data_IF_873843585458
#
_entry.id   IF_873843585458
#
_cell.length_a   1.000
_cell.length_b   1.000
_cell.length_c   1.000
_cell.angle_alpha   90.00
_cell.angle_beta   90.00
_cell.angle_gamma   90.00
#
_symmetry.space_group_name_H-M   'P 1'
#
loop_
_entity.id
_entity.type
_entity.pdbx_description
1 polymer ?
#
# COMPACT_ATOMS: atom_id res chain seq x y z
N UNK A 1 10.09 5.80 -3.12
CA UNK A 1 9.57 6.70 -2.47
C UNK A 1 10.45 7.84 -1.81
N UNK A 2 11.29 7.83 -1.29
CA UNK A 2 12.42 8.99 -0.71
C UNK A 2 12.80 9.41 -1.67
N UNK A 3 13.49 8.57 -3.01
CA UNK A 3 14.52 9.09 -3.97
C UNK A 3 14.27 10.48 -4.86
N UNK A 4 12.59 10.56 -4.74
CA UNK A 4 12.43 12.06 -5.47
C UNK A 4 12.04 12.87 -4.70
N UNK A 5 12.10 12.92 -3.25
CA UNK A 5 11.59 14.08 -2.13
C UNK A 5 11.81 15.62 -2.46
N UNK A 6 13.24 15.42 -2.93
CA UNK A 6 13.41 16.98 -3.19
C UNK A 6 12.80 17.84 -4.32
N UNK A 7 12.76 16.94 -5.40
CA UNK A 7 11.84 17.66 -6.98
C UNK A 7 10.40 17.91 -6.52
N UNK A 8 9.50 16.78 -6.00
CA UNK A 8 8.23 17.02 -5.29
C UNK A 8 8.06 17.91 -4.01
N UNK A 9 8.84 17.65 -2.90
CA UNK A 9 8.74 18.78 -1.63
C UNK A 9 8.78 20.34 -2.59
N UNK A 10 9.96 20.27 -3.51
CA UNK A 10 9.66 21.80 -4.20
C UNK A 10 8.73 22.32 -4.40
N UNK A 11 7.79 21.51 -5.47
CA UNK A 11 6.87 21.48 -5.95
C UNK A 11 5.38 22.19 -5.31
N UNK A 12 5.61 21.33 -3.97
CA UNK A 12 4.51 21.40 -2.96
C UNK A 12 5.08 22.51 -1.98
N UNK A 13 6.40 22.91 -2.02
CA UNK A 13 6.33 24.47 -1.30
C UNK A 13 6.27 25.53 -2.10
N UNK A 14 6.17 25.40 -3.33
CA UNK A 14 6.01 26.35 -4.39
C UNK A 14 4.30 26.50 -4.67
N UNK A 15 3.59 25.36 -4.18
CA UNK A 15 2.56 25.84 -3.99
C UNK A 15 1.70 26.47 -2.81
N UNK A 16 2.10 26.27 -1.90
CA UNK A 16 2.18 26.93 -0.65
C UNK A 16 2.45 28.48 -0.43
N UNK A 17 3.74 28.51 -1.10
CA UNK A 17 4.16 30.06 -1.16
C UNK A 17 3.06 30.91 -2.14
N UNK A 18 2.75 30.13 -2.93
CA UNK A 18 1.58 30.70 -3.63
C UNK A 18 0.19 31.13 -3.36
N UNK A 19 -0.46 30.14 -2.64
CA UNK A 19 -1.75 30.20 -1.70
C UNK A 19 -0.95 31.34 -0.40
N UNK A 20 -0.06 31.16 -0.12
CA UNK A 20 0.26 32.34 1.49
C UNK A 20 0.04 33.75 0.67
N UNK A 21 0.93 33.99 -0.58
CA UNK A 21 1.11 35.35 -1.10
C UNK A 21 -0.29 36.03 -1.60
N UNK A 22 -1.32 34.68 -1.28
CA UNK A 22 -2.65 35.08 -2.34
C UNK A 22 -3.68 35.39 -0.80
N UNK A 23 -3.02 35.06 0.15
CA UNK A 23 -3.91 35.40 0.94
C UNK A 23 -3.33 36.78 2.12
N UNK A 24 -1.63 37.10 2.13
CA UNK A 24 -0.94 37.81 2.95
C UNK A 24 -0.36 38.33 1.43
N UNK A 25 -0.20 39.20 1.02
CA UNK A 25 0.08 39.87 -0.32
C UNK A 25 1.87 40.36 0.41
N UNK A 26 1.94 39.97 1.12
CA UNK A 26 3.28 40.64 1.03
C UNK A 26 4.46 39.54 1.91
N UNK A 27 3.68 38.72 2.54
CA UNK A 27 4.49 37.75 3.26
C UNK A 27 5.03 36.76 2.45
N UNK A 28 6.59 36.56 2.68
CA UNK A 28 6.89 35.32 2.46
C UNK A 28 7.02 33.78 3.63
N UNK A 29 7.00 32.88 3.25
CA UNK A 29 6.98 31.52 4.43
C UNK A 29 8.45 31.65 5.27
N UNK A 30 8.18 31.89 6.37
CA UNK A 30 9.32 32.34 7.52
C UNK A 30 9.49 31.50 8.29
N UNK A 31 10.51 31.04 8.14
CA UNK A 31 11.19 29.32 9.47
C UNK A 31 10.77 29.81 10.92
N UNK A 32 9.81 29.03 11.48
CA UNK A 32 9.60 29.05 12.81
C UNK A 32 10.64 29.31 13.52
N UNK A 33 10.47 30.25 14.86
CA UNK A 33 11.34 30.49 16.04
C UNK A 33 11.88 29.38 16.54
N UNK A 34 13.40 29.34 16.42
CA UNK A 34 13.78 28.10 17.10
C UNK A 34 14.29 28.37 18.84
N UNK A 35 13.78 27.34 19.46
CA UNK A 35 14.36 27.43 21.13
C UNK A 35 14.71 26.46 21.29
N UNK A 36 15.82 26.91 22.41
CA UNK A 36 16.89 25.87 23.14
C UNK A 36 16.08 24.85 23.85
N UNK A 37 14.87 24.96 24.33
CA UNK A 37 13.82 23.97 25.32
C UNK A 37 13.09 23.41 24.37
N UNK A 38 12.77 24.06 23.05
CA UNK A 38 12.48 22.96 22.55
C UNK A 38 12.77 20.96 22.67
N UNK A 39 12.55 20.37 22.90
CA UNK A 39 12.59 19.06 23.16
C UNK A 39 12.07 18.02 22.02
N UNK A 40 10.77 18.41 21.67
CA UNK A 40 9.91 17.29 20.92
C UNK A 40 10.06 17.80 19.94
N UNK A 41 10.68 19.31 19.06
CA UNK A 41 11.01 19.17 17.67
C UNK A 41 12.06 19.10 17.24
N UNK A 42 12.73 18.95 15.98
CA UNK A 42 14.31 18.64 15.73
C UNK A 42 14.74 20.22 15.54
N UNK A 43 15.61 20.61 15.73
CA UNK A 43 16.07 22.27 16.13
C UNK A 43 17.39 22.13 14.19
N UNK A 44 16.27 22.68 13.23
CA UNK A 44 17.26 22.17 11.75
C UNK A 44 18.22 23.32 11.91
N UNK A 45 19.54 22.67 11.80
CA UNK A 45 20.24 24.59 11.35
C UNK A 45 20.41 24.80 9.41
N UNK A 46 19.24 25.40 9.22
CA UNK A 46 19.08 26.37 7.91
C UNK A 46 18.78 27.52 8.22
N UNK A 47 19.01 28.04 7.09
CA UNK A 47 18.54 28.88 6.71
C UNK A 47 17.47 29.43 5.89
N UNK A 48 17.43 28.45 5.10
CA UNK A 48 16.23 28.05 3.95
C UNK A 48 15.05 27.58 4.42
N UNK A 49 14.08 28.47 3.86
CA UNK A 49 12.53 27.69 4.64
C UNK A 49 12.37 26.61 4.44
N UNK A 50 12.39 26.38 2.81
CA UNK A 50 12.16 25.42 1.89
C UNK A 50 13.09 24.19 2.90
N UNK A 51 14.50 24.12 2.98
CA UNK A 51 14.68 23.44 3.79
C UNK A 51 14.49 22.93 5.26
N UNK A 52 14.30 23.81 5.77
CA UNK A 52 13.82 23.48 6.94
C UNK A 52 12.39 22.75 6.82
N UNK A 53 11.27 22.97 6.19
CA UNK A 53 10.18 22.55 6.58
C UNK A 53 10.28 20.83 5.67
N UNK A 54 10.82 20.75 4.65
CA UNK A 54 11.49 19.47 4.20
C UNK A 54 12.04 18.43 5.35
N UNK A 55 13.21 18.77 5.85
CA UNK A 55 13.77 18.01 6.87
C UNK A 55 12.76 18.10 8.36
N UNK A 56 12.11 19.07 8.65
CA UNK A 56 11.32 18.87 10.08
C UNK A 56 10.21 18.24 9.75
N UNK A 57 9.63 18.63 8.76
CA UNK A 57 8.02 17.95 8.01
C UNK A 57 7.88 16.70 7.38
N UNK A 58 8.90 17.05 6.28
CA UNK A 58 8.40 16.40 5.01
C UNK A 58 9.07 14.92 5.35
N UNK A 59 10.01 14.85 5.51
CA UNK A 59 11.07 13.33 5.73
C UNK A 59 10.66 12.97 6.96
N UNK A 60 10.32 13.18 7.56
CA UNK A 60 9.47 12.32 9.45
C UNK A 60 8.44 11.79 8.79
N UNK A 61 7.88 12.56 8.18
CA UNK A 61 5.88 12.09 7.52
C UNK A 61 6.08 10.56 6.67
N UNK A 62 6.96 11.06 5.76
CA UNK A 62 7.33 10.20 4.82
C UNK A 62 7.31 8.41 5.22
N UNK A 63 8.64 9.32 6.23
CA UNK A 63 9.28 7.60 7.18
C UNK A 63 8.25 7.28 7.69
N UNK A 64 7.32 7.82 8.83
CA UNK A 64 6.23 7.49 9.40
C UNK A 64 5.10 6.60 8.32
N UNK A 65 4.84 7.67 7.55
CA UNK A 65 3.83 6.65 6.37
C UNK A 65 4.50 5.31 5.71
N UNK A 66 5.78 5.39 5.02
CA UNK A 66 6.48 4.15 4.47
C UNK A 66 6.56 3.19 5.79
N UNK A 67 6.42 3.48 6.86
CA UNK A 67 6.36 2.29 8.71
C UNK A 67 5.32 2.01 8.50
N UNK A 68 4.50 2.90 8.42
CA UNK A 68 2.67 2.63 8.77
C UNK A 68 2.29 1.42 7.52
N UNK A 69 2.89 1.77 6.16
CA UNK A 69 2.84 0.89 5.04
C UNK A 69 2.98 -0.91 5.11
N UNK A 70 4.37 -0.46 5.60
CA UNK A 70 4.97 -1.57 6.20
C UNK A 70 4.52 -2.83 7.45
N UNK A 71 4.13 -1.88 8.21
CA UNK A 71 3.26 -2.64 9.05
C UNK A 71 2.08 -3.01 8.44
N UNK A 72 1.50 -2.88 8.37
CA UNK A 72 0.06 -2.81 7.88
C UNK A 72 0.26 -3.99 6.73
N UNK A 73 0.98 -3.97 5.99
CA UNK A 73 0.67 -5.32 4.65
C UNK A 73 1.74 -6.10 5.11
N UNK A 74 2.89 -6.44 6.09
CA UNK A 74 3.68 -7.52 6.34
C UNK A 74 2.68 -8.03 7.55
N UNK A 75 1.77 -7.44 8.17
CA UNK A 75 1.16 -8.24 9.14
C UNK A 75 -0.13 -9.14 8.50
N UNK A 76 -0.33 -8.94 7.48
CA UNK A 76 -1.92 -9.00 6.30
C UNK A 76 -0.98 -9.99 5.14
N UNK A 77 -0.20 -9.81 5.37
CA UNK A 77 0.66 -11.06 4.01
C UNK A 77 0.10 -12.20 3.16
N UNK A 78 -0.32 -12.75 4.58
CA UNK A 78 -1.24 -14.14 4.31
C UNK A 78 -2.34 -13.70 3.72
N UNK A 79 -3.22 -12.72 4.67
CA UNK A 79 -4.40 -12.57 4.23
C UNK A 79 -4.55 -12.20 2.97
N UNK A 80 -3.84 -11.21 2.55
CA UNK A 80 -4.09 -10.32 1.28
C UNK A 80 -4.06 -11.47 0.30
N UNK A 81 -2.65 -12.47 0.39
CA UNK A 81 -2.41 -13.54 -0.50
C UNK A 81 -4.06 -14.39 -0.76
N UNK A 82 -4.41 -14.53 0.00
CA UNK A 82 -5.31 -15.47 0.12
C UNK A 82 -6.51 -14.78 -0.63
N UNK A 83 -6.99 -13.32 -0.18
CA UNK A 83 -8.01 -12.67 -1.15
C UNK A 83 -8.38 -12.47 -2.33
N UNK A 84 -6.85 -12.19 -2.73
CA UNK A 84 -7.45 -12.87 -4.03
C UNK A 84 -7.72 -14.25 -4.54
N UNK A 85 -7.53 -15.29 -4.34
CA UNK A 85 -8.21 -16.62 -4.20
C UNK A 85 -9.77 -16.32 -4.38
N UNK A 86 -10.64 -15.48 -3.40
CA UNK A 86 -11.89 -15.43 -3.39
C UNK A 86 -11.95 -14.58 -4.62
N UNK A 87 -11.64 -13.85 -5.79
CA UNK A 87 -12.17 -13.41 -7.16
C UNK A 87 -12.14 -14.84 -8.02
N UNK A 88 -13.62 -14.61 -8.25
CA UNK A 88 -13.45 -15.64 -9.23
C UNK A 88 -13.52 -15.38 -10.24
N UNK A 89 -12.89 -16.66 -11.16
CA UNK A 89 -12.18 -16.83 -12.63
C UNK A 89 -13.69 -15.61 -14.06
N UNK A 90 -14.57 -15.70 -13.60
CA UNK A 90 -15.58 -14.76 -14.27
C UNK A 90 -15.52 -13.70 -14.08
N UNK A 91 -14.65 -12.76 -13.33
CA UNK A 91 -14.37 -11.47 -12.85
C UNK A 91 -13.43 -10.99 -13.56
N UNK A 92 -12.53 -12.30 -14.01
CA UNK A 92 -11.08 -11.71 -14.75
C UNK A 92 -11.26 -11.87 -16.14
N UNK A 93 -10.82 -10.22 -16.80
CA UNK A 93 -11.16 -10.14 -18.34
C UNK A 93 -10.01 -10.58 -19.02
N UNK A 94 -8.68 -10.92 -18.13
CA UNK A 94 -7.45 -11.78 -18.69
C UNK A 94 -6.94 -12.61 -17.73
N UNK A 95 -5.94 -13.37 -18.15
CA UNK A 95 -5.62 -14.52 -16.55
C UNK A 95 -4.04 -13.21 -16.17
N UNK A 96 -4.27 -13.21 -15.12
CA UNK A 96 -3.26 -12.78 -13.98
C UNK A 96 -1.80 -13.34 -14.27
N UNK A 97 -0.75 -12.11 -14.30
CA UNK A 97 0.43 -12.42 -14.61
C UNK A 97 0.97 -12.02 -13.42
N UNK A 98 2.20 -12.88 -13.31
CA UNK A 98 3.33 -12.94 -11.89
C UNK A 98 3.70 -11.44 -12.20
N UNK A 99 4.01 -10.97 -13.58
CA UNK A 99 3.99 -8.88 -13.56
C UNK A 99 2.63 -8.40 -13.27
N UNK A 100 1.58 -8.38 -13.15
CA UNK A 100 0.64 -7.59 -12.65
C UNK A 100 0.69 -7.59 -10.94
N UNK A 101 1.46 -8.50 -10.24
CA UNK A 101 1.72 -8.35 -8.87
C UNK A 101 3.16 -7.58 -8.29
N UNK A 102 4.11 -6.99 -9.98
CA UNK A 102 4.98 -6.55 -9.50
C UNK A 102 5.30 -5.09 -9.01
N UNK A 103 4.11 -4.70 -8.99
CA UNK A 103 4.01 -3.31 -7.86
C UNK A 103 3.89 -3.65 -6.30
N UNK A 104 3.43 -5.21 -6.17
CA UNK A 104 3.10 -5.33 -4.44
C UNK A 104 4.30 -6.32 -4.54
N UNK A 105 5.77 -6.93 -4.80
CA UNK A 105 5.97 -7.84 -4.77
C UNK A 105 7.03 -7.74 -3.67
N UNK A 106 7.09 -6.26 -3.11
CA UNK A 106 7.63 -6.19 -2.13
C UNK A 106 7.11 -6.64 -0.49
N UNK A 107 5.51 -6.28 -1.17
CA UNK A 107 4.95 -6.44 -0.16
C UNK A 107 4.03 -7.78 -0.24
N UNK A 108 4.03 -8.94 -1.25
CA UNK A 108 3.33 -10.05 -0.93
C UNK A 108 4.17 -10.99 -1.45
N UNK A 109 4.14 -12.41 -0.66
CA UNK A 109 4.91 -13.57 -1.42
C UNK A 109 3.36 -14.17 -2.36
N UNK A 110 3.58 -13.54 -3.35
CA UNK A 110 2.20 -14.53 -4.63
C UNK A 110 3.05 -15.96 -4.29
N UNK A 111 2.58 -16.79 -3.53
CA UNK A 111 3.00 -18.18 -3.95
C UNK A 111 2.07 -18.41 -4.18
N UNK A 112 2.27 -18.90 -5.60
CA UNK A 112 1.29 -19.47 -6.34
C UNK A 112 0.72 -21.09 -6.35
N UNK A 113 1.79 -21.82 -5.85
CA UNK A 113 1.80 -23.12 -4.80
C UNK A 113 0.65 -22.78 -3.95
N UNK A 114 -0.37 -21.95 -3.66
CA UNK A 114 -1.41 -22.26 -2.65
C UNK A 114 -2.17 -22.28 -3.50
N UNK A 115 -2.48 -21.54 -4.73
CA UNK A 115 -3.44 -21.77 -5.77
C UNK A 115 -3.59 -22.84 -6.48
N UNK A 116 -2.59 -23.61 -6.48
CA UNK A 116 -2.61 -25.07 -6.62
C UNK A 116 -3.56 -26.10 -6.07
N UNK A 117 -3.07 -26.19 -4.54
CA UNK A 117 -3.52 -26.80 -3.58
C UNK A 117 -4.81 -26.56 -3.56
N UNK A 118 -5.46 -25.43 -3.30
CA UNK A 118 -7.17 -24.93 -3.24
C UNK A 118 -7.83 -25.69 -4.77
N UNK A 119 -7.32 -25.28 -5.55
CA UNK A 119 -7.41 -25.72 -6.68
C UNK A 119 -7.54 -27.47 -7.19
N UNK A 120 -7.04 -28.05 -6.23
CA UNK A 120 -7.09 -29.94 -6.29
C UNK A 120 -8.35 -29.67 -4.97
N UNK A 121 -8.34 -29.22 -3.57
CA UNK A 121 -9.20 -29.25 -2.84
C UNK A 121 -10.88 -28.87 -3.17
N UNK A 122 -10.87 -27.62 -4.37
CA UNK A 122 -11.94 -27.55 -5.11
C UNK A 122 -12.61 -28.36 -5.64
N UNK A 123 -11.43 -29.45 -6.89
CA UNK A 123 -11.39 -30.09 -7.27
C UNK A 123 -12.46 -31.60 -7.03
N UNK A 124 -11.54 -31.94 -5.78
CA UNK A 124 -11.63 -33.28 -4.50
C UNK A 124 -12.91 -32.97 -4.45
N UNK A 125 -13.66 -32.14 -3.78
CA UNK A 125 -15.20 -31.41 -3.22
C UNK A 125 -16.31 -31.58 -4.41
N UNK A 126 -15.99 -30.73 -5.59
CA UNK A 126 -16.65 -31.28 -6.38
C UNK A 126 -16.58 -32.92 -7.05
N UNK A 127 -15.68 -33.32 -7.30
CA UNK A 127 -15.86 -35.11 -7.28
C UNK A 127 -16.13 -35.63 -6.10
N UNK A 128 -16.14 -35.50 -5.24
CA UNK A 128 -16.83 -36.01 -3.87
C UNK A 128 -18.35 -35.86 -3.89
N UNK A 129 -18.60 -34.60 -4.26
CA UNK A 129 -20.23 -33.98 -4.57
C UNK A 129 -20.77 -34.90 -5.15
N UNK A 130 -20.04 -34.89 -7.12
CA UNK A 130 -20.26 -36.23 -7.96
C UNK A 130 -20.54 -37.55 -7.77
N UNK A 131 -19.81 -38.09 -6.99
CA UNK A 131 -19.85 -39.40 -6.50
C UNK A 131 -21.17 -39.80 -5.38
N UNK A 132 -21.33 -38.54 -4.11
CA UNK A 132 -22.06 -39.11 -3.69
C UNK A 132 -23.96 -38.65 -4.38
N UNK A 133 -23.92 -37.73 -5.17
CA UNK A 133 -25.15 -37.85 -6.15
C UNK A 133 -25.10 -38.83 -7.08
N UNK A 134 -24.73 -39.44 -7.90
CA UNK A 134 -24.88 -41.04 -8.80
C UNK A 134 -24.71 -42.15 -7.29
N UNK A 135 -24.40 -42.03 -6.03
CA UNK A 135 -25.14 -42.87 -4.80
C UNK A 135 -26.42 -42.75 -4.58
N UNK A 136 -26.85 -41.83 -4.73
CA UNK A 136 -28.52 -41.27 -4.34
C UNK A 136 -29.65 -41.97 -5.92
N UNK A 137 -29.20 -42.34 -6.96
CA UNK A 137 -30.06 -42.40 -8.29
C UNK A 137 -29.91 -43.96 -8.56
N UNK A 138 -29.15 -44.77 -8.17
CA UNK A 138 -29.32 -46.63 -8.06
C UNK A 138 -30.11 -47.10 -7.40
N UNK A 139 -30.78 -46.65 -7.09
CA UNK A 139 -32.47 -47.15 -5.64
C UNK A 139 -33.70 -46.76 -6.50
N UNK A 140 -33.87 -46.38 -8.03
CA UNK A 140 -35.04 -46.46 -8.19
C UNK A 140 -35.51 -46.87 -9.16
N UNK A 141 -35.52 -48.73 -9.36
CA UNK A 141 -35.71 -49.30 -10.41
C UNK A 141 -36.96 -50.44 -9.64
N UNK A 142 -37.92 -50.19 -10.03
CA UNK A 142 -39.44 -51.23 -9.58
C UNK A 142 -40.64 -50.00 -10.51
#
# INVERSE_FOLDING_TARGET
MRTNINENFKEIFNKSEQLFISVNEEEKIKIPRLVSRSTNRINVDTKIPEDYFRIAIAIPFYDDFISQLKERFSKHKTILSSLYLLIPNMCLKSPILESDFSIYSDFINVDITFRTKIVEKKIDCFQRCRSSTYSCRSTKSL
#
